data_IF_832459529337
#
_entry.id   IF_832459529337
#
_cell.length_a   1.000
_cell.length_b   1.000
_cell.length_c   1.000
_cell.angle_alpha   90.00
_cell.angle_beta   90.00
_cell.angle_gamma   90.00
#
_symmetry.space_group_name_H-M   'P 1'
#
loop_
_entity.id
_entity.type
_entity.pdbx_description
1 polymer ?
#
# COMPACT_ATOMS: atom_id res chain seq x y z
N UNK A 1 39.63 -24.52 -5.61
CA UNK A 1 39.33 -23.36 -4.34
C UNK A 1 38.01 -23.14 -4.92
N UNK A 2 36.97 -22.89 -4.30
CA UNK A 2 35.40 -22.68 -3.90
C UNK A 2 35.35 -21.24 -4.56
N UNK A 3 35.17 -21.04 -5.43
CA UNK A 3 34.40 -19.56 -5.62
C UNK A 3 33.55 -19.27 -4.35
N UNK A 4 33.20 -18.32 -3.74
CA UNK A 4 31.95 -17.93 -3.21
C UNK A 4 31.42 -17.10 -3.98
N UNK A 5 29.83 -17.78 -4.54
CA UNK A 5 29.34 -17.23 -5.41
C UNK A 5 28.62 -16.04 -4.07
N UNK A 6 28.99 -14.34 -4.45
CA UNK A 6 28.38 -13.33 -3.86
C UNK A 6 26.84 -13.07 -4.47
N UNK A 7 26.01 -13.52 -3.48
CA UNK A 7 24.41 -13.69 -3.63
C UNK A 7 24.34 -12.22 -3.70
N UNK A 8 24.25 -10.77 -4.44
CA UNK A 8 23.97 -10.06 -4.88
C UNK A 8 22.41 -9.86 -4.43
N UNK A 9 22.13 -9.18 -3.25
CA UNK A 9 20.75 -8.60 -2.70
C UNK A 9 20.12 -7.98 -3.90
N UNK A 10 18.68 -7.64 -4.38
CA UNK A 10 18.32 -7.62 -5.47
C UNK A 10 18.29 -5.79 -4.78
N UNK A 11 18.18 -4.50 -5.28
CA UNK A 11 18.41 -3.34 -5.44
C UNK A 11 16.92 -3.00 -4.79
N UNK A 12 15.69 -3.65 -5.56
CA UNK A 12 14.44 -3.65 -5.20
C UNK A 12 14.01 -4.24 -3.37
N UNK A 13 14.42 -5.37 -2.93
CA UNK A 13 14.50 -5.64 -1.53
C UNK A 13 15.32 -4.68 -0.78
N UNK A 14 16.23 -3.60 -1.27
CA UNK A 14 16.53 -2.80 -0.45
C UNK A 14 16.20 -1.71 -0.22
N UNK A 15 15.22 -1.23 -1.32
CA UNK A 15 14.13 -0.28 -1.89
C UNK A 15 12.88 -0.44 -0.28
N UNK A 16 12.53 -1.85 -0.43
CA UNK A 16 11.52 -2.56 0.12
C UNK A 16 11.62 -2.06 1.60
N UNK A 17 12.57 -2.74 2.26
CA UNK A 17 13.37 -2.65 3.34
C UNK A 17 13.44 -0.89 4.02
N UNK A 18 13.85 0.03 2.94
CA UNK A 18 13.84 1.29 3.36
C UNK A 18 12.78 1.95 3.58
N UNK A 19 11.68 1.40 2.29
CA UNK A 19 10.30 1.97 2.79
C UNK A 19 9.53 1.66 3.88
N UNK A 20 9.97 0.54 4.57
CA UNK A 20 9.20 -0.33 5.60
C UNK A 20 9.96 0.29 6.47
N UNK A 21 11.09 0.32 6.83
CA UNK A 21 11.68 1.29 7.94
C UNK A 21 11.67 3.14 8.18
N UNK A 22 10.68 3.25 7.17
CA UNK A 22 10.52 4.56 7.09
C UNK A 22 9.15 4.94 8.17
N UNK A 23 8.52 3.76 7.45
CA UNK A 23 6.92 3.96 8.05
C UNK A 23 6.81 3.08 9.38
N UNK A 24 7.98 2.93 9.80
CA UNK A 24 7.70 2.13 10.99
C UNK A 24 7.93 2.90 12.31
N UNK A 25 8.77 4.10 11.56
CA UNK A 25 9.08 5.44 12.59
C UNK A 25 8.40 6.03 12.58
N UNK A 26 7.09 6.49 11.46
CA UNK A 26 5.91 7.41 12.08
C UNK A 26 5.16 7.09 13.24
N UNK A 27 5.03 8.40 13.55
CA UNK A 27 4.23 7.89 15.08
C UNK A 27 2.65 7.24 14.81
N UNK A 28 2.29 7.06 13.53
CA UNK A 28 0.97 6.18 13.74
C UNK A 28 0.97 5.43 13.28
N UNK A 29 2.10 4.56 12.84
CA UNK A 29 2.05 3.26 12.33
C UNK A 29 2.04 2.34 13.39
N UNK A 30 2.34 2.47 14.59
CA UNK A 30 3.01 1.92 15.80
C UNK A 30 1.91 1.57 16.63
N UNK A 31 0.42 2.88 15.96
CA UNK A 31 -0.66 2.73 16.88
C UNK A 31 -1.51 2.09 15.72
N UNK A 32 -1.33 2.05 14.94
CA UNK A 32 -2.31 0.60 13.86
C UNK A 32 -2.36 -0.77 14.50
N UNK A 33 -3.59 -1.53 14.76
CA UNK A 33 -3.17 -3.22 15.00
C UNK A 33 -2.32 -3.61 14.22
N UNK A 34 -1.78 -5.08 14.76
CA UNK A 34 -1.02 -6.10 13.89
C UNK A 34 -1.87 -5.93 12.76
N UNK A 35 -2.83 -5.94 12.40
CA UNK A 35 -3.73 -6.41 11.35
C UNK A 35 -3.64 -5.60 10.23
N UNK A 36 -4.24 -4.17 11.02
CA UNK A 36 -3.52 -3.23 9.57
C UNK A 36 -2.55 -2.91 9.44
N UNK A 37 -1.55 -3.26 10.57
CA UNK A 37 0.05 -3.12 9.87
C UNK A 37 0.04 -3.88 8.98
N UNK A 38 0.23 -5.35 8.60
CA UNK A 38 -0.35 -6.40 8.01
C UNK A 38 -0.45 -5.87 6.75
N UNK A 39 -1.89 -5.20 6.72
CA UNK A 39 -2.34 -4.61 5.19
C UNK A 39 -1.50 -3.97 4.61
N UNK A 40 -1.07 -2.86 5.56
CA UNK A 40 -0.38 -2.05 4.45
C UNK A 40 1.14 -2.96 4.37
N UNK A 41 1.87 -3.86 5.08
CA UNK A 41 2.75 -4.38 4.43
C UNK A 41 2.47 -5.29 2.79
N UNK A 42 1.16 -5.73 3.11
CA UNK A 42 1.10 -6.32 1.66
C UNK A 42 0.76 -5.59 0.95
N UNK A 43 0.34 -4.42 0.94
CA UNK A 43 0.01 -3.79 -0.16
C UNK A 43 1.51 -3.20 -0.75
N UNK A 44 2.26 -2.77 0.11
CA UNK A 44 3.53 -1.95 -0.95
C UNK A 44 4.15 -3.49 -1.12
N UNK A 45 4.17 -4.41 -0.58
CA UNK A 45 4.96 -5.80 -1.31
C UNK A 45 4.59 -6.11 -2.76
N UNK A 46 3.04 -5.52 -2.73
CA UNK A 46 2.51 -5.97 -4.03
C UNK A 46 2.68 -5.14 -5.08
N UNK A 47 2.70 -3.75 -4.53
CA UNK A 47 2.45 -2.92 -5.55
C UNK A 47 4.13 -2.92 -6.51
N UNK A 48 5.33 -2.92 -5.39
CA UNK A 48 6.59 -3.66 -5.94
C UNK A 48 6.15 -4.37 -6.87
N UNK A 49 6.00 -5.71 -6.58
CA UNK A 49 5.78 -6.48 -7.32
C UNK A 49 5.19 -6.44 -8.69
N UNK A 50 4.37 -5.33 -8.93
CA UNK A 50 3.42 -5.14 -10.06
C UNK A 50 4.12 -3.81 -10.66
N UNK A 51 4.97 -3.04 -10.09
CA UNK A 51 6.12 -2.25 -10.91
C UNK A 51 7.01 -3.32 -11.49
N UNK A 52 7.44 -4.30 -11.34
CA UNK A 52 8.41 -4.93 -11.96
C UNK A 52 7.95 -5.32 -13.20
N UNK A 53 6.88 -5.41 -13.66
CA UNK A 53 6.77 -6.06 -15.03
C UNK A 53 6.20 -5.16 -15.92
N UNK A 54 6.19 -3.54 -15.56
CA UNK A 54 6.17 -2.42 -16.18
C UNK A 54 7.78 -2.19 -16.73
N UNK A 55 8.63 -2.68 -16.10
CA UNK A 55 9.77 -2.43 -16.50
C UNK A 55 10.51 -3.68 -17.65
N UNK A 56 10.70 -3.14 -18.40
CA UNK A 56 10.84 -4.25 -20.41
C UNK A 56 12.43 -4.70 -20.05
N UNK A 57 12.99 -4.58 -18.90
CA UNK A 57 14.26 -5.26 -18.54
C UNK A 57 14.09 -6.37 -17.60
N UNK A 58 12.27 -6.23 -16.83
CA UNK A 58 11.90 -7.99 -16.26
C UNK A 58 11.58 -8.53 -16.88
N UNK A 59 10.74 -8.69 -18.04
CA UNK A 59 9.88 -8.88 -19.07
C UNK A 59 11.36 -10.01 -19.81
N UNK A 60 12.71 -9.25 -20.23
CA UNK A 60 13.16 -10.46 -20.87
C UNK A 60 14.05 -11.30 -20.07
N UNK A 61 14.16 -10.88 -18.52
CA UNK A 61 14.65 -11.66 -17.55
C UNK A 61 13.74 -12.79 -16.92
N UNK A 62 12.28 -12.84 -16.84
CA UNK A 62 11.41 -13.52 -17.00
C UNK A 62 11.26 -14.41 -18.10
N UNK A 63 11.31 -13.86 -19.67
CA UNK A 63 11.76 -14.62 -20.72
C UNK A 63 13.09 -15.64 -20.29
N UNK A 64 13.74 -15.13 -19.88
CA UNK A 64 15.05 -15.78 -19.88
C UNK A 64 14.67 -17.31 -18.94
N UNK A 65 14.38 -16.91 -17.67
CA UNK A 65 13.92 -18.00 -16.86
C UNK A 65 13.50 -18.94 -17.38
N UNK A 66 12.48 -18.55 -18.40
CA UNK A 66 11.40 -19.36 -18.72
C UNK A 66 11.60 -20.43 -19.56
N UNK A 67 12.75 -19.56 -20.66
CA UNK A 67 14.12 -20.22 -21.17
C UNK A 67 14.82 -21.35 -20.39
N UNK A 68 15.70 -20.68 -19.66
CA UNK A 68 16.29 -21.88 -18.51
C UNK A 68 15.86 -23.24 -17.71
N UNK A 69 14.36 -22.81 -17.31
CA UNK A 69 13.90 -24.19 -17.12
C UNK A 69 13.08 -25.01 -17.57
N UNK A 70 13.71 -25.06 -19.09
CA UNK A 70 13.27 -26.03 -19.88
C UNK A 70 14.68 -27.43 -20.43
N UNK A 71 15.85 -26.67 -19.79
CA UNK A 71 16.91 -27.65 -19.81
C UNK A 71 17.51 -27.99 -18.34
N UNK A 72 16.87 -28.71 -17.36
CA UNK A 72 17.00 -29.00 -15.85
C UNK A 72 17.26 -30.21 -15.67
N UNK A 73 18.22 -31.21 -15.84
CA UNK A 73 19.07 -32.48 -14.46
C UNK A 73 18.28 -32.68 -13.62
N UNK A 74 17.44 -33.89 -13.46
CA UNK A 74 16.60 -34.38 -12.50
C UNK A 74 17.69 -33.92 -11.23
N UNK A 75 18.95 -33.79 -10.99
CA UNK A 75 19.76 -33.54 -9.71
C UNK A 75 19.39 -31.67 -8.79
N UNK A 76 18.70 -31.32 -9.42
CA UNK A 76 18.26 -30.21 -9.06
C UNK A 76 17.23 -30.19 -8.32
N UNK A 77 15.96 -31.19 -8.62
CA UNK A 77 14.66 -30.61 -7.86
C UNK A 77 15.01 -31.16 -5.97
N UNK A 78 15.74 -32.16 -5.97
CA UNK A 78 15.93 -32.47 -4.74
C UNK A 78 16.46 -31.15 -3.47
N UNK A 79 17.22 -29.96 -4.22
CA UNK A 79 18.12 -29.08 -3.42
C UNK A 79 17.04 -27.97 -3.35
N UNK A 80 16.07 -28.14 -4.34
CA UNK A 80 15.08 -26.71 -4.25
C UNK A 80 14.08 -27.12 -3.27
N UNK A 81 13.31 -28.46 -3.26
CA UNK A 81 12.41 -29.04 -2.16
C UNK A 81 12.91 -28.77 -0.75
N UNK A 82 14.23 -29.10 -0.22
CA UNK A 82 14.58 -28.96 0.96
C UNK A 82 14.74 -27.34 1.42
N UNK A 83 15.24 -26.84 0.65
CA UNK A 83 15.08 -25.00 0.80
C UNK A 83 13.45 -24.34 0.93
N UNK A 84 12.91 -24.85 0.16
CA UNK A 84 11.27 -24.76 0.39
C UNK A 84 10.38 -25.14 1.60
N UNK A 85 10.93 -26.26 2.16
CA UNK A 85 10.48 -26.52 3.31
C UNK A 85 11.52 -25.89 4.54
N UNK A 86 12.61 -25.55 4.73
CA UNK A 86 13.11 -25.03 5.32
C UNK A 86 12.71 -23.28 5.64
N UNK A 87 11.78 -23.15 4.84
CA UNK A 87 11.69 -21.76 4.49
C UNK A 87 10.03 -21.66 5.37
N UNK A 88 9.52 -22.44 4.67
CA UNK A 88 8.14 -22.94 5.29
C UNK A 88 7.92 -22.92 6.79
N UNK A 89 8.73 -23.28 7.65
CA UNK A 89 9.03 -23.74 9.09
C UNK A 89 9.49 -22.17 10.29
N UNK A 90 9.24 -20.89 9.75
CA UNK A 90 9.73 -19.59 10.49
C UNK A 90 9.09 -18.97 10.41
N UNK A 91 7.95 -18.65 9.41
CA UNK A 91 7.05 -17.27 9.72
C UNK A 91 5.46 -17.68 9.08
N UNK A 92 4.32 -17.49 9.62
CA UNK A 92 3.16 -17.64 9.30
C UNK A 92 2.56 -16.70 8.92
N UNK A 93 1.71 -17.70 7.71
CA UNK A 93 0.86 -17.34 6.40
C UNK A 93 0.76 -16.36 6.01
N UNK A 94 1.37 -15.85 5.27
CA UNK A 94 1.68 -14.71 4.14
C UNK A 94 2.24 -15.20 2.89
N UNK A 95 2.74 -16.18 2.69
CA UNK A 95 3.58 -16.64 1.23
C UNK A 95 2.72 -16.39 0.33
N UNK A 96 2.46 -15.69 -0.48
CA UNK A 96 2.00 -15.68 -1.41
C UNK A 96 2.48 -16.04 -2.41
N UNK A 97 2.59 -17.07 -2.59
CA UNK A 97 3.20 -18.22 -4.11
C UNK A 97 3.85 -17.42 -4.97
N UNK A 98 5.37 -17.79 -5.42
CA UNK A 98 5.67 -17.22 -6.27
C UNK A 98 5.06 -17.26 -7.91
N UNK A 99 4.46 -18.12 -7.89
CA UNK A 99 3.71 -18.70 -9.24
C UNK A 99 2.95 -17.53 -10.18
N UNK A 100 3.13 -17.65 -11.22
CA UNK A 100 2.58 -16.79 -12.46
C UNK A 100 0.85 -16.87 -11.67
N UNK A 101 0.40 -17.26 -11.22
CA UNK A 101 -1.05 -17.97 -11.36
C UNK A 101 -1.58 -17.09 -10.20
N UNK A 102 -0.68 -17.13 -8.76
CA UNK A 102 -1.34 -16.63 -7.78
C UNK A 102 -0.96 -15.23 -8.02
N UNK A 103 0.58 -14.90 -8.89
CA UNK A 103 0.63 -13.20 -9.00
C UNK A 103 -0.65 -12.47 -9.69
N UNK A 104 -1.43 -13.26 -11.21
CA UNK A 104 -2.37 -12.40 -11.41
C UNK A 104 -3.67 -12.13 -10.48
N UNK A 105 -3.78 -12.89 -9.57
CA UNK A 105 -4.68 -12.65 -8.44
C UNK A 105 -4.81 -11.84 -7.25
N UNK A 106 -3.50 -11.79 -7.26
CA UNK A 106 -2.74 -10.50 -6.11
C UNK A 106 -2.43 -8.77 -6.71
N UNK A 107 -2.58 -8.75 -8.62
CA UNK A 107 -2.98 -8.12 -9.03
C UNK A 107 -4.15 -7.99 -9.09
N UNK A 108 -5.22 -8.60 -9.51
CA UNK A 108 -6.34 -8.43 -9.71
C UNK A 108 -6.99 -8.25 -8.27
N UNK A 109 -6.26 -8.69 -6.98
CA UNK A 109 -6.71 -8.12 -5.73
C UNK A 109 -6.42 -6.45 -5.65
N UNK A 110 -5.17 -5.81 -5.96
CA UNK A 110 -4.68 -4.64 -5.67
C UNK A 110 -5.40 -3.90 -6.51
N UNK A 111 -5.85 -4.37 -7.95
CA UNK A 111 -6.45 -3.43 -8.46
C UNK A 111 -7.74 -2.88 -8.46
N UNK A 112 -8.75 -4.47 -8.14
CA UNK A 112 -10.23 -4.24 -7.55
C UNK A 112 -10.14 -3.19 -6.38
N UNK A 113 -8.99 -2.47 -5.00
CA UNK A 113 -9.50 -2.20 -4.39
C UNK A 113 -9.33 -0.66 -4.32
N UNK A 114 -10.30 -0.38 -4.26
CA UNK A 114 -11.08 0.87 -4.83
C UNK A 114 -10.08 2.10 -3.53
N UNK A 115 -9.69 2.88 -3.22
CA UNK A 115 -9.28 4.21 -2.47
C UNK A 115 -10.60 3.86 -1.04
N UNK A 116 -11.44 3.93 -1.41
CA UNK A 116 -12.25 4.39 0.03
C UNK A 116 -13.17 3.00 1.04
N UNK A 117 -13.26 1.95 -0.05
CA UNK A 117 -13.26 0.49 0.40
C UNK A 117 -12.06 0.06 1.34
N UNK A 118 -10.92 0.66 0.75
CA UNK A 118 -9.32 -0.21 1.51
C UNK A 118 -9.34 0.64 2.39
N UNK A 119 -9.23 1.88 2.71
CA UNK A 119 -9.35 2.50 4.16
C UNK A 119 -10.48 2.32 4.79
N UNK A 120 -11.77 1.72 4.35
CA UNK A 120 -12.63 1.58 5.80
C UNK A 120 -12.58 -0.30 5.63
N UNK A 121 -11.49 -0.91 5.00
CA UNK A 121 -11.33 -2.35 5.49
C UNK A 121 -10.42 -2.17 6.88
N UNK A 122 -9.27 -1.08 7.08
CA UNK A 122 -8.78 -0.93 7.82
C UNK A 122 -9.32 -0.80 9.46
N UNK A 123 -10.36 0.29 8.81
CA UNK A 123 -11.27 0.17 10.11
C UNK A 123 -11.72 -0.60 10.74
N UNK A 124 -12.97 -1.89 9.59
CA UNK A 124 -13.58 -2.80 9.96
C UNK A 124 -12.38 -3.76 10.32
N UNK A 125 -11.24 -4.16 9.65
CA UNK A 125 -10.33 -4.86 9.92
C UNK A 125 -10.65 -6.22 8.94
N UNK A 126 -11.66 -6.11 8.27
CA UNK A 126 -11.61 -6.63 7.02
C UNK A 126 -11.22 -7.15 5.77
N UNK A 127 -10.50 -8.10 5.77
CA UNK A 127 -9.71 -8.78 4.78
C UNK A 127 -10.04 -9.73 4.38
N UNK A 128 -11.16 -10.23 4.30
CA UNK A 128 -11.77 -11.08 3.45
C UNK A 128 -11.32 -11.42 2.03
N UNK A 129 -11.10 -10.04 1.72
CA UNK A 129 -10.71 -9.80 0.01
C UNK A 129 -11.46 -9.47 -0.95
N UNK A 130 -13.01 -10.48 -0.43
CA UNK A 130 -13.92 -9.08 -1.19
C UNK A 130 -13.64 -7.74 -0.62
N UNK A 131 -13.73 -6.28 -1.89
CA UNK A 131 -14.47 -5.29 -2.00
C UNK A 131 -15.47 -5.03 -1.20
N UNK A 132 -15.72 -4.37 0.53
CA UNK A 132 -16.54 -3.96 0.70
C UNK A 132 -17.63 -3.59 -0.54
N UNK A 133 -19.04 -3.91 -0.86
CA UNK A 133 -19.88 -3.53 -2.15
C UNK A 133 -20.37 -1.84 -1.43
N UNK A 134 -20.41 -1.66 -0.45
CA UNK A 134 -20.75 -0.39 -0.28
C UNK A 134 -19.79 -0.03 1.00
N UNK A 135 -19.21 1.51 1.15
CA UNK A 135 -18.65 1.66 2.27
C UNK A 135 -20.00 3.10 2.54
N UNK A 136 -19.90 2.47 3.91
CA UNK A 136 -21.33 3.43 4.71
C UNK A 136 -21.08 4.76 4.05
N UNK A 137 -22.04 5.69 4.50
CA UNK A 137 -22.11 7.59 4.25
C UNK A 137 -21.29 7.87 5.45
N UNK A 138 -22.12 6.93 6.70
CA UNK A 138 -20.78 7.67 7.90
C UNK A 138 -19.27 7.41 8.07
N UNK A 139 -18.50 6.49 7.47
CA UNK A 139 -17.62 6.73 6.89
C UNK A 139 -16.80 8.24 6.49
N UNK A 140 -17.86 9.19 5.32
CA UNK A 140 -17.13 10.27 5.11
C UNK A 140 -17.66 11.40 6.13
N UNK A 141 -17.79 11.15 7.06
CA UNK A 141 -18.19 11.98 8.14
C UNK A 141 -17.24 12.89 8.97
N UNK A 142 -16.70 13.99 7.99
CA UNK A 142 -15.53 15.13 8.44
C UNK A 142 -15.82 16.39 8.45
N UNK A 143 -14.92 16.72 9.22
CA UNK A 143 -15.03 18.57 9.11
C UNK A 143 -14.20 19.16 7.50
N UNK A 144 -15.00 19.19 6.61
CA UNK A 144 -14.38 19.48 5.08
C UNK A 144 -14.01 21.06 5.48
N UNK A 145 -12.60 21.44 4.82
CA UNK A 145 -12.32 22.95 4.45
C UNK A 145 -12.15 22.77 2.88
N UNK A 146 -12.34 23.77 2.31
CA UNK A 146 -11.71 24.21 0.70
C UNK A 146 -10.53 25.40 0.88
N UNK A 147 -9.95 25.30 -0.39
CA UNK A 147 -8.53 26.26 -0.69
C UNK A 147 -8.01 26.30 0.39
N UNK A 148 -7.72 25.29 1.58
CA UNK A 148 -6.62 25.18 2.70
C UNK A 148 -5.03 24.83 1.84
N UNK A 149 -4.80 25.82 2.95
CA UNK A 149 -2.94 25.55 1.98
C UNK A 149 -2.54 24.21 3.10
N UNK A 150 -1.68 24.05 2.20
CA UNK A 150 -0.70 22.60 3.13
C UNK A 150 -0.27 22.66 4.55
N UNK A 151 0.10 23.51 5.30
CA UNK A 151 0.65 23.93 6.21
C UNK A 151 -0.82 24.00 6.91
N UNK A 152 -1.94 24.21 6.67
CA UNK A 152 -3.50 24.70 7.68
C UNK A 152 -3.87 23.02 7.38
N UNK A 153 -3.50 22.26 6.66
CA UNK A 153 -4.05 21.07 6.24
C UNK A 153 -3.18 20.64 7.51
N UNK A 154 -1.70 20.26 7.44
CA UNK A 154 -1.13 19.67 8.16
C UNK A 154 -0.94 20.07 9.84
N UNK A 155 -1.78 21.45 10.10
CA UNK A 155 -2.04 21.64 11.94
C UNK A 155 -3.08 20.67 12.07
N UNK A 156 -4.32 20.93 11.04
CA UNK A 156 -5.55 20.15 11.43
C UNK A 156 -5.20 18.63 11.86
N UNK A 157 -4.64 18.17 10.81
CA UNK A 157 -4.03 16.55 11.17
C UNK A 157 -3.36 16.36 12.37
N UNK A 158 -2.58 17.23 12.57
CA UNK A 158 -1.75 17.09 14.18
C UNK A 158 -3.17 17.64 14.94
N UNK A 159 -3.87 18.29 14.88
CA UNK A 159 -4.77 18.37 16.05
C UNK A 159 -6.05 17.51 15.96
N UNK A 160 -6.42 17.10 14.75
CA UNK A 160 -6.66 15.42 14.96
C UNK A 160 -6.42 14.18 15.67
N UNK A 161 -5.33 14.17 15.57
CA UNK A 161 -3.86 12.96 15.75
C UNK A 161 -3.91 11.60 14.87
N UNK A 162 -2.56 11.11 14.72
CA UNK A 162 -2.23 10.50 14.47
C UNK A 162 -1.81 9.12 14.86
N UNK A 163 -2.48 8.31 14.11
CA UNK A 163 -3.12 8.15 12.36
C UNK A 163 -4.40 8.44 12.45
N UNK A 164 -4.56 9.33 11.14
CA UNK A 164 -5.89 9.80 10.63
C UNK A 164 -6.32 9.64 9.33
N UNK A 165 -7.41 10.01 8.67
CA UNK A 165 -8.20 9.67 7.50
C UNK A 165 -8.03 11.30 6.64
N UNK A 166 -8.02 11.46 5.88
CA UNK A 166 -7.88 12.52 4.67
C UNK A 166 -9.02 11.56 4.02
N UNK A 167 -10.35 12.34 3.23
CA UNK A 167 -11.45 12.25 2.64
C UNK A 167 -11.14 13.73 1.21
N UNK A 168 -10.83 13.61 0.27
CA UNK A 168 -10.73 14.64 -1.21
C UNK A 168 -12.17 14.57 -1.31
N UNK A 169 -12.62 15.42 -1.63
CA UNK A 169 -13.92 15.82 -2.46
C UNK A 169 -14.34 17.26 -3.43
N UNK A 170 -15.03 17.01 -4.09
CA UNK A 170 -15.13 18.51 -4.82
C UNK A 170 -16.59 19.22 -4.24
N UNK A 171 -16.72 18.37 -3.13
CA UNK A 171 -18.04 19.10 -2.19
C UNK A 171 -17.56 19.22 -0.63
N UNK A 172 -18.65 20.56 -0.19
CA UNK A 172 -18.06 20.69 1.21
C UNK A 172 -19.38 19.79 1.88
N UNK A 173 -20.67 20.05 1.46
CA UNK A 173 -21.33 18.52 2.20
C UNK A 173 -22.73 18.18 1.40
N UNK A 174 -22.89 16.66 1.28
CA UNK A 174 -24.06 16.21 1.63
C UNK A 174 -24.91 16.62 0.67
N UNK A 175 -24.94 16.05 -1.11
CA UNK A 175 -25.42 15.43 -2.01
C UNK A 175 -25.93 14.39 -2.22
N UNK A 176 -24.34 13.75 -2.19
CA UNK A 176 -24.14 12.29 -2.13
C UNK A 176 -22.90 11.58 -1.95
N UNK A 177 -22.23 11.15 -0.65
CA UNK A 177 -20.57 11.50 -0.29
C UNK A 177 -20.13 10.44 -0.76
N UNK A 178 -20.44 9.28 -1.43
CA UNK A 178 -19.70 8.63 -2.50
C UNK A 178 -19.56 9.05 -3.50
N UNK A 179 -19.84 9.60 -4.31
CA UNK A 179 -19.79 10.18 -5.56
C UNK A 179 -19.20 11.69 -5.70
N UNK A 180 -18.98 12.52 -4.25
CA UNK A 180 -18.53 13.91 -4.39
C UNK A 180 -16.99 13.37 -3.64
N UNK A 181 -16.83 12.19 -2.68
CA UNK A 181 -15.51 12.13 -2.22
C UNK A 181 -14.70 11.48 -3.80
N UNK A 182 -13.11 12.07 -4.06
CA UNK A 182 -12.48 11.38 -5.31
C UNK A 182 -11.49 10.68 -4.42
N UNK A 183 -11.32 11.13 -3.53
CA UNK A 183 -9.75 9.77 -2.82
C UNK A 183 -9.99 9.98 -1.40
N UNK A 184 -9.44 8.58 -0.64
CA UNK A 184 -9.53 9.14 0.66
C UNK A 184 -7.70 7.73 0.79
N UNK A 185 -7.63 8.63 1.93
CA UNK A 185 -6.09 8.07 2.33
C UNK A 185 -5.73 8.16 3.72
N UNK A 186 -4.72 7.48 4.40
CA UNK A 186 -4.57 7.24 5.36
C UNK A 186 -2.92 7.81 5.63
N UNK A 187 -3.07 8.96 6.84
CA UNK A 187 -1.94 9.56 7.31
C UNK A 187 -1.08 8.72 8.57
N UNK A 188 0.21 8.08 8.11
CA UNK A 188 0.61 7.21 9.08
C UNK A 188 1.80 8.19 9.76
N UNK A 189 2.07 9.51 9.57
CA UNK A 189 2.53 11.03 10.26
C UNK A 189 3.80 10.96 10.05
N UNK A 190 5.05 11.54 10.43
CA UNK A 190 5.87 12.64 10.08
C UNK A 190 7.30 11.04 10.02
N UNK A 191 8.31 10.62 8.66
CA UNK A 191 8.82 10.36 8.60
C UNK A 191 10.54 10.67 9.24
N UNK A 192 11.58 9.99 9.36
CA UNK A 192 12.72 10.95 10.45
C UNK A 192 13.06 12.34 9.58
N UNK A 193 13.02 12.30 8.68
CA UNK A 193 13.31 13.44 7.69
C UNK A 193 12.11 15.10 7.70
N UNK A 194 10.95 14.15 8.68
CA UNK A 194 9.81 15.52 8.79
C UNK A 194 8.67 15.28 7.87
N UNK A 195 8.66 14.63 6.98
CA UNK A 195 8.14 14.49 5.87
C UNK A 195 6.93 13.98 6.55
N UNK A 196 5.88 14.74 6.18
CA UNK A 196 4.43 14.13 6.40
C UNK A 196 3.82 12.92 5.55
N UNK A 197 3.82 11.38 5.86
CA UNK A 197 3.61 9.97 4.53
C UNK A 197 1.85 10.31 5.25
N UNK A 198 1.66 9.52 3.76
CA UNK A 198 0.14 8.64 3.76
C UNK A 198 0.72 7.63 2.97
N UNK A 199 -0.41 6.83 3.60
CA UNK A 199 -0.80 5.41 2.81
C UNK A 199 -1.76 5.62 1.76
N UNK A 200 -1.65 5.39 0.52
CA UNK A 200 -2.83 5.93 -0.52
C UNK A 200 -2.75 5.15 -2.10
N UNK A 201 -3.99 5.68 -2.24
CA UNK A 201 -3.98 4.61 -4.52
C UNK A 201 -4.03 6.04 -5.28
N UNK A 202 -2.67 6.01 -5.72
CA UNK A 202 -2.78 7.19 -6.87
C UNK A 202 -4.00 7.40 -8.08
N UNK A 203 -4.68 5.51 -8.19
CA UNK A 203 -5.49 6.24 -8.89
C UNK A 203 -5.83 4.81 -9.14
N UNK A 204 -7.43 4.25 -9.54
CA UNK A 204 -8.41 3.11 -9.84
C UNK A 204 -7.55 2.02 -10.14
N UNK A 205 -6.52 2.64 -10.77
CA UNK A 205 -5.23 1.21 -11.62
C UNK A 205 -4.75 1.15 -11.20
N UNK A 206 -3.76 1.89 -10.11
CA UNK A 206 -2.71 1.85 -9.36
C UNK A 206 -2.38 1.49 -8.35
N UNK A 207 -1.43 0.52 -8.14
CA UNK A 207 -1.06 -0.35 -6.56
C UNK A 207 -1.73 1.06 -5.71
N UNK A 208 -1.29 0.71 -4.21
CA UNK A 208 -1.34 1.69 -3.07
C UNK A 208 -0.25 1.76 -3.13
N UNK A 209 0.76 3.28 -2.27
CA UNK A 209 2.16 2.88 -2.37
C UNK A 209 1.96 4.30 -0.81
N UNK A 210 3.46 4.33 -0.52
CA UNK A 210 3.61 5.44 0.85
C UNK A 210 4.55 6.71 0.01
N UNK A 211 3.67 7.65 0.13
CA UNK A 211 3.96 9.07 -0.64
C UNK A 211 3.76 10.35 0.65
N UNK A 212 4.51 11.42 0.25
CA UNK A 212 4.49 12.95 1.15
C UNK A 212 3.06 12.91 0.58
N UNK A 213 2.37 13.65 1.88
CA UNK A 213 1.23 14.10 1.75
C UNK A 213 0.99 15.57 0.85
N UNK A 214 2.29 16.27 0.71
CA UNK A 214 2.81 16.94 0.03
C UNK A 214 2.07 16.74 -1.62
N UNK A 215 2.57 15.45 -1.89
CA UNK A 215 2.83 15.10 -3.28
C UNK A 215 1.11 15.24 -3.86
N UNK A 216 0.50 14.37 -3.03
CA UNK A 216 -1.10 14.27 -3.36
C UNK A 216 -1.58 14.99 -3.41
N UNK A 217 -1.47 16.74 -2.09
CA UNK A 217 -1.79 17.82 -1.94
C UNK A 217 -1.58 18.40 -3.03
N UNK A 218 -0.51 18.83 -3.47
CA UNK A 218 -0.01 19.54 -5.12
C UNK A 218 -0.97 18.58 -6.64
N UNK A 219 -1.41 17.27 -6.12
CA UNK A 219 -1.78 16.78 -6.99
C UNK A 219 -3.52 17.03 -7.52
N UNK A 220 -4.17 17.10 -6.47
CA UNK A 220 -5.36 17.75 -6.44
C UNK A 220 -5.79 18.92 -5.93
N UNK A 221 -4.65 19.84 -5.45
CA UNK A 221 -4.71 21.57 -5.34
C UNK A 221 -4.87 21.91 -7.20
N UNK A 222 -4.32 21.33 -7.45
CA UNK A 222 -4.11 21.93 -9.26
C UNK A 222 -5.48 21.96 -9.82
N UNK A 223 -6.19 21.24 -9.81
CA UNK A 223 -7.49 20.24 -11.04
C UNK A 223 -8.53 21.30 -10.80
N UNK A 224 -8.80 21.55 -9.45
CA UNK A 224 -9.91 22.49 -8.69
C UNK A 224 -10.21 22.43 -7.37
N UNK A 225 -10.90 23.26 -6.94
CA UNK A 225 -10.56 23.78 -5.58
C UNK A 225 -11.72 22.72 -5.09
N UNK A 226 -10.42 22.12 -3.67
CA UNK A 226 -11.07 20.73 -3.64
C UNK A 226 -11.28 20.68 -1.78
N UNK A 227 -12.02 20.34 -1.54
CA UNK A 227 -12.36 20.09 0.07
C UNK A 227 -11.60 19.13 1.01
N UNK A 228 -11.11 19.17 1.86
CA UNK A 228 -10.14 18.59 2.40
C UNK A 228 -10.95 18.41 3.95
N UNK A 229 -11.33 16.78 3.98
CA UNK A 229 -12.06 16.40 5.21
C UNK A 229 -11.19 15.35 6.25
N UNK A 230 -10.58 15.80 7.12
CA UNK A 230 -10.06 14.74 8.44
C UNK A 230 -10.63 14.67 9.29
N UNK A 231 -10.20 13.09 9.66
CA UNK A 231 -11.14 12.60 10.95
C UNK A 231 -10.02 11.44 11.60
N UNK A 232 -10.39 11.05 12.47
CA UNK A 232 -9.82 10.25 13.33
C UNK A 232 -9.75 8.61 12.82
N UNK A 233 -8.62 7.91 12.22
CA UNK A 233 -9.35 6.30 11.99
C UNK A 233 -9.95 5.77 12.89
N UNK A 234 -11.02 4.89 13.27
CA UNK A 234 -11.95 4.62 13.89
C UNK A 234 -11.62 2.87 14.08
N UNK A 235 -11.15 2.69 14.85
CA UNK A 235 -10.63 1.15 15.07
C UNK A 235 -12.31 0.77 16.03
N UNK A 236 -12.42 -0.35 15.89
CA UNK A 236 -13.35 -1.40 16.65
C UNK A 236 -12.96 -1.99 17.67
N UNK A 237 -12.80 -1.32 19.13
CA UNK A 237 -12.39 -2.18 19.78
C UNK A 237 -13.00 -3.60 20.06
#
# INVERSE_FOLDING_TARGET
MSEKFEVSIPEEKIQREKLYSSIQQTEGFGKLSDRQQKLIRASIYTQQRAERLNDPASEQAVQSERQGYYMGDESTKVLEEEHLQQMHEQEPDFYLDPDSRAYKRSQNYVANWYCHPSIYALETEDISGDTPNEVPEGFFEAEYKINESLSELEERIQKVGIPCIIHISTESKNSNWSFSTKHSLLVLGRDPEGKMLCWEKEGNMYPFRITPLEEVFNYYNKTWPMHWGVRKLETKE
#
